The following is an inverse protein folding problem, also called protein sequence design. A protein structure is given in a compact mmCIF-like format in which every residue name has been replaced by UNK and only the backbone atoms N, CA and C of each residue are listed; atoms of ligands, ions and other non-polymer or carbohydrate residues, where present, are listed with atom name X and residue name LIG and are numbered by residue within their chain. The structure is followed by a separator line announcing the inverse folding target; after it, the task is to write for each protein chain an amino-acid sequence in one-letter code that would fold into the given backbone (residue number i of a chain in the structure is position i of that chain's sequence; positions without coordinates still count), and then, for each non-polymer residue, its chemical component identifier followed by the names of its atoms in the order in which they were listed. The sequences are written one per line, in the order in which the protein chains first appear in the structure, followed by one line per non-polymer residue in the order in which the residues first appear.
data_IF_997699727019
#
_entry.id   IF_997699727019
#
_cell.length_a   1.000
_cell.length_b   1.000
_cell.length_c   1.000
_cell.angle_alpha   90.00
_cell.angle_beta   90.00
_cell.angle_gamma   90.00
#
_symmetry.space_group_name_H-M   'P 1'
#
loop_
_entity.id
_entity.type
_entity.pdbx_description
1 polymer ?
#
# COMPACT_ATOMS: atom_id res chain seq x y z
N UNK A 1 21.82 28.24 11.95
CA UNK A 1 20.52 28.13 11.27
C UNK A 1 19.60 26.91 11.27
N UNK A 2 18.74 26.58 11.83
CA UNK A 2 17.72 25.61 11.94
C UNK A 2 17.22 25.93 10.07
N UNK A 3 17.43 24.18 9.31
CA UNK A 3 16.91 24.18 8.49
C UNK A 3 15.46 23.71 8.22
N UNK A 4 14.24 24.64 7.68
CA UNK A 4 13.25 24.33 7.39
C UNK A 4 12.62 22.91 7.60
N UNK A 5 11.38 22.77 8.69
CA UNK A 5 10.66 21.59 8.52
C UNK A 5 10.42 21.18 6.28
N UNK A 6 10.42 19.84 6.07
CA UNK A 6 10.23 19.55 4.48
C UNK A 6 9.13 20.35 4.33
N UNK A 7 8.81 21.53 4.01
CA UNK A 7 7.46 22.07 3.09
C UNK A 7 7.26 21.72 1.49
N UNK A 8 8.30 20.61 1.48
CA UNK A 8 8.00 20.03 -0.05
C UNK A 8 6.86 19.51 -0.81
N UNK A 9 6.53 19.69 -1.75
CA UNK A 9 5.19 18.47 -2.21
C UNK A 9 5.95 16.60 -2.56
N UNK A 10 5.02 15.92 -3.04
CA UNK A 10 5.81 14.53 -3.53
C UNK A 10 7.05 14.76 -4.03
N UNK A 11 7.14 15.46 -5.28
CA UNK A 11 8.27 15.75 -6.01
C UNK A 11 9.42 16.09 -5.54
N UNK A 12 9.72 16.86 -4.13
CA UNK A 12 10.51 17.08 -3.55
C UNK A 12 10.87 16.38 -2.66
N UNK A 13 9.49 15.11 -1.99
CA UNK A 13 9.97 14.41 -0.54
C UNK A 13 10.60 12.95 -1.44
N UNK A 14 10.39 12.78 -2.85
CA UNK A 14 11.12 12.09 -3.30
C UNK A 14 12.60 12.30 -4.28
N UNK A 15 12.85 13.32 -4.25
CA UNK A 15 13.92 13.80 -4.46
C UNK A 15 14.85 13.87 -3.71
N UNK A 16 14.42 14.31 -2.46
CA UNK A 16 15.43 14.20 -1.15
C UNK A 16 15.78 12.41 -0.64
N UNK A 17 14.57 11.40 -0.64
CA UNK A 17 14.45 10.41 -0.44
C UNK A 17 15.81 9.44 -1.35
N UNK A 18 15.79 9.90 -2.90
CA UNK A 18 16.81 9.19 -3.55
C UNK A 18 18.19 10.04 -3.93
N UNK A 19 18.32 11.08 -2.96
CA UNK A 19 19.55 11.97 -3.35
C UNK A 19 19.51 12.52 -4.59
N UNK A 20 19.04 12.98 -5.33
CA UNK A 20 18.83 13.29 -6.07
C UNK A 20 18.63 15.05 -6.55
N UNK A 21 18.74 15.87 -7.47
CA UNK A 21 19.42 17.26 -7.68
C UNK A 21 18.18 17.73 -8.82
N UNK A 22 17.53 16.79 -9.39
CA UNK A 22 16.46 16.63 -10.48
C UNK A 22 15.38 15.96 -11.13
N UNK A 23 14.37 16.40 -11.02
CA UNK A 23 13.40 15.30 -11.91
C UNK A 23 14.23 14.78 -13.19
N UNK A 24 14.84 14.81 -13.40
CA UNK A 24 15.36 14.21 -14.68
C UNK A 24 16.60 13.41 -14.66
N UNK A 25 17.00 13.17 -13.88
CA UNK A 25 17.77 12.08 -13.14
C UNK A 25 16.47 10.47 -12.69
N UNK A 26 15.28 10.94 -12.42
CA UNK A 26 14.62 10.04 -11.93
C UNK A 26 14.00 9.06 -13.01
N UNK A 27 14.05 9.53 -13.81
CA UNK A 27 13.71 8.58 -15.57
C UNK A 27 15.02 7.42 -15.59
N UNK A 28 15.96 7.25 -15.71
CA UNK A 28 17.11 6.80 -16.16
C UNK A 28 16.80 6.30 -14.35
N UNK A 29 16.80 6.42 -13.36
CA UNK A 29 16.75 6.02 -12.40
C UNK A 29 16.02 4.63 -12.29
N UNK A 30 14.49 4.91 -12.66
CA UNK A 30 13.26 3.79 -12.83
C UNK A 30 13.86 2.66 -13.58
N UNK A 31 14.45 3.12 -15.24
CA UNK A 31 14.62 2.44 -15.75
C UNK A 31 16.16 1.72 -15.78
N UNK A 32 16.75 1.37 -14.76
CA UNK A 32 18.00 1.09 -14.60
C UNK A 32 17.68 -0.23 -13.93
N UNK A 33 18.72 -1.02 -15.27
CA UNK A 33 18.38 -2.43 -14.73
C UNK A 33 18.80 -3.11 -13.69
N UNK A 34 20.15 -2.67 -13.21
CA UNK A 34 20.08 -3.10 -11.54
C UNK A 34 18.98 -2.76 -10.80
N UNK A 35 17.62 -2.23 -11.19
CA UNK A 35 16.86 -1.52 -9.98
C UNK A 35 16.11 -3.18 -10.15
N UNK A 36 15.54 -2.92 -9.16
CA UNK A 36 14.62 -3.91 -8.61
C UNK A 36 13.03 -3.48 -8.08
N UNK A 37 12.15 -4.15 -8.43
CA UNK A 37 10.99 -3.67 -7.49
C UNK A 37 11.08 -3.07 -6.09
N UNK A 38 11.74 -4.14 -5.35
CA UNK A 38 11.94 -3.71 -4.00
C UNK A 38 12.36 -2.38 -4.03
N UNK A 39 13.79 -1.63 -4.61
CA UNK A 39 13.81 -0.06 -4.64
C UNK A 39 12.61 0.83 -4.76
N UNK A 40 11.71 0.60 -5.79
CA UNK A 40 10.74 1.59 -6.06
C UNK A 40 9.54 2.05 -5.16
N UNK A 41 9.54 0.08 -4.52
CA UNK A 41 8.73 -0.10 -3.04
C UNK A 41 9.03 0.90 -1.83
N UNK A 42 10.05 0.76 -2.01
CA UNK A 42 10.78 1.42 -0.74
C UNK A 42 10.56 3.24 -0.94
N UNK A 43 9.91 3.48 -1.69
CA UNK A 43 9.54 4.82 -1.80
C UNK A 43 7.81 4.80 -1.14
N UNK A 44 7.23 3.97 -0.99
CA UNK A 44 5.97 3.82 -0.66
C UNK A 44 5.51 4.96 1.07
N UNK A 45 6.50 4.76 1.76
CA UNK A 45 6.44 5.22 3.07
C UNK A 45 6.42 6.67 2.72
N UNK A 46 7.41 7.41 1.82
CA UNK A 46 7.58 8.64 1.60
C UNK A 46 5.92 9.23 0.96
N UNK A 47 5.33 8.47 -0.12
CA UNK A 47 4.29 8.72 -0.41
C UNK A 47 3.13 8.58 0.42
N UNK A 48 3.31 7.80 1.52
CA UNK A 48 2.38 7.93 2.52
C UNK A 48 2.41 8.93 3.13
N UNK A 49 3.48 9.65 3.59
CA UNK A 49 4.15 10.76 4.76
C UNK A 49 3.50 12.03 4.01
N UNK A 50 3.62 12.00 2.83
CA UNK A 50 3.61 13.33 1.68
C UNK A 50 1.81 13.02 2.19
N UNK A 51 1.11 12.01 1.35
CA UNK A 51 -0.66 12.48 1.70
C UNK A 51 -0.93 12.39 2.86
N UNK A 52 -0.16 12.34 3.57
CA UNK A 52 -0.68 12.49 5.50
C UNK A 52 -0.19 13.79 5.72
N UNK A 53 0.78 14.68 5.01
CA UNK A 53 0.48 16.14 4.98
C UNK A 53 0.01 16.84 4.03
N UNK A 54 -0.96 16.25 3.26
CA UNK A 54 -2.08 17.06 2.62
C UNK A 54 -1.79 17.11 1.01
N UNK A 55 -0.40 16.68 0.31
CA UNK A 55 0.00 16.15 -0.95
C UNK A 55 -1.04 15.53 -1.75
N UNK A 56 -1.70 16.80 -2.93
CA UNK A 56 -2.67 16.24 -3.25
C UNK A 56 -2.26 15.13 -4.41
N UNK A 57 -1.35 14.65 -4.86
CA UNK A 57 -0.66 13.93 -5.64
C UNK A 57 -0.38 12.49 -5.11
N UNK A 58 0.34 12.62 -3.92
CA UNK A 58 0.41 11.64 -3.16
C UNK A 58 -0.91 11.28 -2.73
N UNK A 59 -1.92 11.65 -2.61
CA UNK A 59 -3.52 11.24 -1.87
C UNK A 59 -4.14 10.94 -2.76
N UNK A 60 -3.82 11.30 -4.34
CA UNK A 60 -3.96 10.35 -5.49
C UNK A 60 -3.90 8.96 -5.65
N UNK A 61 -2.07 8.80 -5.13
CA UNK A 61 -1.90 7.37 -5.48
C UNK A 61 -2.42 6.77 -4.49
N UNK A 62 -2.28 7.15 -2.97
CA UNK A 62 -3.17 6.31 -1.96
C UNK A 62 -4.60 5.88 -2.17
N UNK A 63 -5.64 6.87 -2.88
CA UNK A 63 -6.56 6.50 -3.16
C UNK A 63 -7.11 5.27 -4.41
N UNK A 64 -6.29 5.59 -5.25
CA UNK A 64 -6.25 4.81 -6.47
C UNK A 64 -6.01 3.40 -5.87
N UNK A 65 -4.73 3.09 -5.37
CA UNK A 65 -4.45 1.95 -4.68
C UNK A 65 -5.22 1.38 -4.03
N UNK A 66 -5.98 1.97 -2.97
CA UNK A 66 -7.02 1.66 -2.25
C UNK A 66 -7.88 1.26 -2.91
N UNK A 67 -8.54 1.52 -3.80
CA UNK A 67 -9.57 1.19 -5.24
C UNK A 67 -9.33 0.06 -5.69
N UNK A 68 -8.34 0.08 -6.00
CA UNK A 68 -7.35 -1.25 -6.70
C UNK A 68 -7.30 -2.48 -5.80
N UNK A 69 -7.25 -2.25 -4.99
CA UNK A 69 -7.11 -3.53 -3.40
C UNK A 69 -8.52 -3.66 -3.18
N UNK A 70 -9.00 -2.85 -3.20
CA UNK A 70 -10.63 -2.95 -2.53
C UNK A 70 -11.51 -4.05 -4.27
N UNK A 71 -11.05 -3.50 -5.41
CA UNK A 71 -11.44 -4.49 -6.50
C UNK A 71 -10.80 -5.78 -6.22
N UNK A 72 -9.42 -5.97 -6.42
CA UNK A 72 -8.89 -7.13 -6.03
C UNK A 72 -9.77 -7.96 -4.82
N UNK A 73 -9.91 -7.75 -3.60
CA UNK A 73 -10.42 -8.52 -2.53
C UNK A 73 -12.09 -8.86 -3.06
N UNK A 74 -12.85 -7.89 -3.92
CA UNK A 74 -13.90 -8.46 -4.71
C UNK A 74 -13.92 -9.59 -6.15
N UNK A 75 -12.82 -9.46 -6.54
CA UNK A 75 -12.40 -10.26 -7.21
C UNK A 75 -12.50 -11.91 -6.71
N UNK A 76 -11.22 -12.33 -5.90
CA UNK A 76 -11.06 -12.80 -4.93
C UNK A 76 -12.42 -13.53 -4.62
N UNK A 77 -12.82 -12.83 -3.54
CA UNK A 77 -14.39 -12.87 -3.01
C UNK A 77 -15.19 -13.61 -3.90
N UNK A 78 -15.51 -13.51 -4.84
CA UNK A 78 -16.71 -13.96 -6.25
C UNK A 78 -15.77 -15.46 -6.77
N UNK A 79 -14.54 -15.29 -7.01
CA UNK A 79 -13.69 -16.99 -7.29
C UNK A 79 -13.78 -17.75 -5.87
N UNK A 80 -13.87 -17.23 -4.38
CA UNK A 80 -13.48 -18.02 -3.65
C UNK A 80 -15.23 -18.90 -2.93
N UNK A 81 -16.26 -17.97 -3.69
CA UNK A 81 -17.82 -18.18 -3.42
C UNK A 81 -18.12 -17.87 -2.14
N UNK A 82 -17.95 -16.62 -1.76
CA UNK A 82 -17.74 -15.39 -0.46
C UNK A 82 -19.77 -15.34 -0.37
N UNK A 83 -20.58 -15.81 -0.08
CA UNK A 83 -21.73 -15.07 0.01
C UNK A 83 -22.07 -14.67 1.18
N UNK A 84 -21.49 -14.79 2.17
CA UNK A 84 -21.63 -14.18 3.36
C UNK A 84 -20.63 -12.99 4.40
N UNK A 85 -20.46 -12.25 5.22
CA UNK A 85 -19.74 -11.81 5.58
C UNK A 85 -17.93 -12.25 5.98
N UNK A 86 -17.34 -11.39 5.72
CA UNK A 86 -15.99 -12.24 5.63
C UNK A 86 -14.70 -11.37 6.37
N UNK A 87 -13.80 -11.38 6.63
CA UNK A 87 -12.46 -10.73 7.37
C UNK A 87 -11.68 -10.75 6.23
N UNK A 88 -11.11 -9.48 5.99
CA UNK A 88 -9.80 -9.46 4.93
C UNK A 88 -8.81 -9.17 5.97
N UNK A 89 -8.10 -9.94 6.02
CA UNK A 89 -6.25 -9.89 6.82
C UNK A 89 -5.51 -9.12 6.06
N UNK A 90 -5.27 -7.95 6.34
CA UNK A 90 -4.67 -6.98 6.04
C UNK A 90 -2.81 -7.30 6.54
N UNK A 91 -1.85 -7.18 5.15
CA UNK A 91 -0.49 -8.03 5.67
C UNK A 91 0.30 -7.32 4.56
N UNK A 92 1.41 -6.68 5.02
CA UNK A 92 2.51 -5.97 4.61
C UNK A 92 2.85 -4.28 4.95
N UNK A 93 3.78 -3.77 4.87
CA UNK A 93 4.20 -2.64 5.34
C UNK A 93 3.29 -1.56 4.76
N UNK A 94 2.59 -1.31 3.22
CA UNK A 94 1.84 -0.79 3.02
C UNK A 94 0.19 -0.59 3.82
N UNK A 95 0.16 -1.58 4.43
CA UNK A 95 -2.16 -1.20 5.49
C UNK A 95 -0.72 -1.02 6.93
N UNK A 96 0.41 -0.50 7.03
CA UNK A 96 0.83 -0.03 7.84
C UNK A 96 0.79 1.65 8.31
N UNK A 97 0.11 1.83 7.16
CA UNK A 97 0.05 3.68 7.47
C UNK A 97 -1.85 3.44 7.49
N UNK A 98 -2.03 4.13 8.53
CA UNK A 98 -3.73 4.53 8.83
C UNK A 98 -4.34 5.50 7.53
N UNK A 99 -3.99 6.32 6.79
CA UNK A 99 -4.57 6.68 5.91
C UNK A 99 -4.67 5.62 5.12
N UNK A 100 -3.80 5.01 4.28
CA UNK A 100 -3.91 3.99 3.69
C UNK A 100 -5.28 2.94 3.91
N UNK A 101 -5.16 2.67 5.24
CA UNK A 101 -6.37 1.49 5.66
C UNK A 101 -7.71 1.87 5.70
N UNK A 102 -7.81 3.18 5.85
CA UNK A 102 -8.96 4.30 5.98
C UNK A 102 -9.52 4.11 4.62
N UNK A 103 -8.75 4.98 3.65
CA UNK A 103 -9.47 4.67 2.30
C UNK A 103 -9.47 3.36 1.90
N UNK A 104 -8.69 2.26 2.17
CA UNK A 104 -9.44 0.64 1.88
C UNK A 104 -10.36 0.58 2.41
N UNK A 105 -10.71 0.78 3.56
CA UNK A 105 -12.25 0.52 4.39
C UNK A 105 -13.29 1.15 3.71
N UNK A 106 -13.14 2.72 2.94
CA UNK A 106 -13.96 3.25 2.19
C UNK A 106 -14.21 2.84 0.89
N UNK A 107 -13.15 2.23 0.17
CA UNK A 107 -13.62 1.15 -1.59
C UNK A 107 -14.23 0.24 -0.86
N UNK A 108 -13.73 -0.38 0.29
CA UNK A 108 -14.32 -2.05 0.61
C UNK A 108 -15.83 -1.74 1.03
N UNK A 109 -16.07 -0.89 1.56
CA UNK A 109 -17.59 -0.66 2.13
C UNK A 109 -18.43 -0.29 0.49
N UNK A 110 -18.08 0.07 -0.27
CA UNK A 110 -18.64 0.22 -1.84
C UNK A 110 -18.60 -1.13 -2.36
N UNK A 111 -16.96 -1.64 -2.78
CA UNK A 111 -16.59 -2.24 -3.89
C UNK A 111 -17.36 -4.09 -2.74
N UNK A 112 -17.30 -4.02 -1.85
CA UNK A 112 -17.60 -5.38 -1.63
C UNK A 112 -18.13 -5.68 -0.04
N UNK A 113 -19.02 -4.85 0.45
CA UNK A 113 -19.91 -4.46 1.44
C UNK A 113 -20.01 -5.73 2.61
N UNK A 114 -19.57 -7.22 2.45
CA UNK A 114 -19.08 -8.13 2.82
C UNK A 114 -18.31 -7.96 3.57
N UNK A 115 -16.76 -7.84 3.23
CA UNK A 115 -15.57 -7.69 4.04
C UNK A 115 -15.10 -6.39 4.82
N UNK A 116 -14.45 -7.13 5.44
CA UNK A 116 -14.28 -6.31 7.06
C UNK A 116 -12.60 -6.55 6.76
N UNK A 117 -12.18 -5.60 7.07
CA UNK A 117 -10.86 -5.33 7.18
C UNK A 117 -10.77 -6.14 8.87
N UNK A 118 -9.25 -7.24 8.95
CA UNK A 118 -9.02 -7.47 10.14
C UNK A 118 -7.56 -7.40 10.81
N UNK A 119 -7.16 -7.35 11.57
CA UNK A 119 -5.48 -7.82 11.69
C UNK A 119 -6.01 -9.60 11.61
N UNK A 120 -4.37 -9.83 11.21
CA UNK A 120 -4.38 -11.38 11.30
C UNK A 120 -3.88 -12.46 12.61
N UNK A 121 -5.14 -13.62 12.93
CA UNK A 121 -5.04 -13.17 14.12
C UNK A 121 -4.57 -14.81 14.04
N UNK A 122 -3.30 -15.07 13.26
CA UNK A 122 -2.28 -15.83 12.70
C UNK A 122 -1.25 -15.32 12.22
N UNK A 123 -0.08 -15.65 12.32
CA UNK A 123 1.39 -15.62 11.23
C UNK A 123 0.85 -16.52 10.22
N UNK A 124 1.57 -15.63 8.78
CA UNK A 124 1.51 -16.69 7.58
C UNK A 124 2.64 -18.12 7.93
N UNK A 125 2.98 -18.11 8.50
CA UNK A 125 3.88 -19.41 8.29
C UNK A 125 3.54 -20.15 9.61
N UNK A 126 2.94 -20.07 10.25
CA UNK A 126 1.97 -20.79 11.39
C UNK A 126 0.25 -21.37 10.08
N UNK A 127 -0.21 -20.42 9.45
CA UNK A 127 -1.21 -21.09 8.78
C UNK A 127 -0.74 -21.83 7.70
N UNK A 128 0.41 -21.75 7.38
CA UNK A 128 1.25 -22.66 6.12
C UNK A 128 1.31 -23.71 6.48
N UNK A 129 1.83 -24.07 7.93
CA UNK A 129 2.01 -25.61 8.91
C UNK A 129 0.63 -25.94 9.12
N UNK A 130 -0.61 -25.05 9.92
CA UNK A 130 -1.60 -25.59 9.83
C UNK A 130 -2.20 -26.33 8.75
N UNK A 131 -1.92 -25.80 7.52
CA UNK A 131 -2.16 -26.17 5.79
C UNK A 131 -1.57 -27.40 5.62
N UNK A 132 -0.56 -27.56 6.07
CA UNK A 132 0.49 -28.47 5.47
C UNK A 132 0.27 -30.01 6.71
N UNK A 133 -0.53 -29.85 7.79
CA UNK A 133 -0.85 -30.42 8.85
C UNK A 133 -2.17 -31.32 8.22
N UNK A 134 -2.98 -30.49 7.64
CA UNK A 134 -4.28 -30.94 7.05
C UNK A 134 -4.30 -31.87 6.05
N UNK A 135 -3.70 -31.38 5.37
CA UNK A 135 -3.44 -32.69 3.91
C UNK A 135 -2.31 -33.94 4.34
N UNK A 136 -2.15 -34.21 5.46
CA UNK A 136 -1.32 -35.52 5.96
C UNK A 136 -2.60 -36.37 6.65
#
# INVERSE_FOLDING_TARGET
SARTAASGGLHDCLLEALHMDSADALIPWIYDPARTWADVAALAPVVCKCAEAGDQDALGAVRTTAAELALYVRAAANRAGFESAFDVALCGGLVESQLVRHHLDECLAYECPNARTAEPSVEAATGAAMYAARLL
#
